data_IF_333860481654
#
_entry.id   IF_333860481654
#
_cell.length_a   1.000
_cell.length_b   1.000
_cell.length_c   1.000
_cell.angle_alpha   90.00
_cell.angle_beta   90.00
_cell.angle_gamma   90.00
#
_symmetry.space_group_name_H-M   'P 1'
#
loop_
_entity.id
_entity.type
_entity.pdbx_description
1 polymer ?
#
# COMPACT_ATOMS: atom_id res chain seq x y z
N UNK A 1 10.78 12.10 11.98
CA UNK A 1 11.07 11.23 12.05
C UNK A 1 10.98 10.65 11.06
N UNK A 2 12.71 10.34 10.60
CA UNK A 2 13.41 9.55 9.37
C UNK A 2 12.83 8.01 9.63
N UNK A 3 11.99 7.46 8.42
CA UNK A 3 11.87 5.93 8.60
C UNK A 3 13.48 5.37 7.68
N UNK A 4 13.91 4.20 8.16
CA UNK A 4 15.37 3.71 7.62
C UNK A 4 15.40 2.11 7.88
N UNK A 5 15.93 1.49 7.20
CA UNK A 5 15.55 -0.52 6.93
C UNK A 5 15.18 -0.43 7.81
N UNK A 6 15.68 -0.07 9.66
CA UNK A 6 15.33 -0.81 10.63
C UNK A 6 14.31 -0.49 11.07
N UNK A 7 13.68 0.95 10.71
CA UNK A 7 12.34 1.31 11.18
C UNK A 7 11.15 0.28 10.66
N UNK A 8 11.74 -0.02 9.32
CA UNK A 8 10.65 -0.32 8.09
C UNK A 8 10.46 -1.80 8.81
N UNK A 9 11.77 -2.26 9.08
CA UNK A 9 11.95 -3.78 9.40
C UNK A 9 10.95 -3.92 11.20
N UNK A 10 10.92 -3.00 11.89
CA UNK A 10 10.25 -2.73 12.98
C UNK A 10 8.46 -2.99 12.60
N UNK A 11 8.04 -1.95 11.79
CA UNK A 11 7.16 -1.85 11.29
C UNK A 11 6.12 -2.86 10.39
N UNK A 12 7.41 -4.33 9.33
CA UNK A 12 6.89 -5.52 9.18
C UNK A 12 6.56 -6.23 9.78
N UNK A 13 7.18 -6.51 10.89
CA UNK A 13 6.95 -7.11 12.22
C UNK A 13 5.71 -6.70 12.69
N UNK A 14 5.39 -5.72 13.14
CA UNK A 14 3.76 -5.38 13.49
C UNK A 14 2.45 -6.00 12.47
N UNK A 15 2.98 -5.49 10.98
CA UNK A 15 1.97 -6.13 10.07
C UNK A 15 1.85 -7.04 9.87
N UNK A 16 3.13 -8.04 10.27
CA UNK A 16 2.96 -9.13 10.34
C UNK A 16 1.97 -9.79 11.19
N UNK A 17 2.14 -9.40 12.23
CA UNK A 17 1.15 -9.58 13.51
C UNK A 17 -0.60 -9.21 13.33
N UNK A 18 -0.63 -8.15 12.32
CA UNK A 18 -1.76 -7.88 12.75
C UNK A 18 -2.64 -7.45 11.53
N UNK A 19 -2.12 -7.49 10.03
CA UNK A 19 -2.57 -7.51 8.83
C UNK A 19 -2.28 -8.80 8.15
N UNK A 20 -1.50 -9.53 8.26
CA UNK A 20 -1.60 -11.08 7.62
C UNK A 20 -2.60 -11.59 7.60
N UNK A 21 -3.19 -12.14 6.88
CA UNK A 21 -4.60 -12.76 7.25
C UNK A 21 -6.01 -11.65 6.91
N UNK A 22 -5.48 -10.65 6.61
CA UNK A 22 -6.65 -9.87 7.09
C UNK A 22 -7.48 -9.44 5.65
N UNK A 23 -7.91 -8.48 5.63
CA UNK A 23 -9.21 -8.36 4.24
C UNK A 23 -9.70 -6.85 3.93
N UNK A 24 -9.04 -5.99 2.98
CA UNK A 24 -9.17 -5.10 2.80
C UNK A 24 -10.83 -4.72 2.60
N UNK A 25 -11.22 -3.48 3.25
CA UNK A 25 -12.81 -3.51 3.48
C UNK A 25 -12.75 -2.31 3.37
N UNK A 26 -11.62 -1.13 3.07
CA UNK A 26 -11.56 0.26 2.66
C UNK A 26 -10.92 0.74 1.99
N UNK A 27 -10.83 1.39 0.78
CA UNK A 27 -9.48 2.23 0.39
C UNK A 27 -9.81 4.09 0.27
N UNK A 28 -9.52 4.63 0.57
CA UNK A 28 -9.43 5.76 0.40
C UNK A 28 -8.21 6.71 0.12
N UNK A 29 -8.16 8.00 -0.75
CA UNK A 29 -7.23 8.10 -0.72
C UNK A 29 -7.29 9.71 -0.36
N UNK A 30 -7.13 9.95 0.67
CA UNK A 30 -7.61 11.70 1.24
C UNK A 30 -6.82 12.79 0.85
N UNK A 31 -5.48 12.95 0.37
CA UNK A 31 -4.87 13.70 -0.41
C UNK A 31 -4.11 13.00 -1.74
N UNK A 32 -3.56 13.68 -2.60
CA UNK A 32 -2.83 13.15 -4.04
C UNK A 32 -2.03 11.89 -3.75
N UNK A 33 -1.37 12.23 -2.42
CA UNK A 33 -0.16 10.54 -2.27
C UNK A 33 -0.26 10.46 -0.93
N UNK A 34 -1.70 10.30 -0.82
CA UNK A 34 -1.78 9.84 0.47
C UNK A 34 -3.12 8.36 0.58
N UNK A 35 -3.13 6.95 1.25
CA UNK A 35 -3.77 6.28 1.18
C UNK A 35 -4.28 6.13 2.49
N UNK A 36 -5.47 5.63 2.68
CA UNK A 36 -5.83 5.31 4.10
C UNK A 36 -6.82 4.15 3.95
N UNK A 37 -6.15 3.02 3.94
CA UNK A 37 -6.61 1.48 4.01
C UNK A 37 -7.58 0.90 5.11
N UNK A 38 -8.53 0.49 4.93
CA UNK A 38 -9.13 -0.05 6.53
C UNK A 38 -8.82 -1.80 6.13
N UNK A 39 -8.49 -2.39 7.57
CA UNK A 39 -8.45 -3.72 6.84
C UNK A 39 -9.00 -4.39 8.26
N UNK A 40 -9.91 -5.15 7.98
CA UNK A 40 -10.73 -6.00 9.05
C UNK A 40 -9.52 -7.58 9.08
N UNK A 41 -9.25 -7.78 10.57
CA UNK A 41 -8.41 -9.06 10.58
C UNK A 41 -8.63 -9.60 12.54
N UNK A 42 -9.34 -10.60 12.42
CA UNK A 42 -9.63 -11.03 13.71
C UNK A 42 -10.36 -10.44 14.58
N UNK A 43 -11.80 -9.86 13.93
CA UNK A 43 -12.84 -8.87 14.40
C UNK A 43 -12.18 -7.47 14.93
N UNK A 44 -10.82 -7.21 14.56
CA UNK A 44 -10.09 -5.88 14.51
C UNK A 44 -10.43 -5.32 13.29
N UNK A 45 -10.59 -3.76 12.85
CA UNK A 45 -10.43 -2.61 12.39
C UNK A 45 -9.20 -2.19 12.19
N UNK A 46 -8.32 -2.25 11.00
CA UNK A 46 -6.66 -1.43 11.48
C UNK A 46 -7.23 -0.74 10.18
N UNK A 47 -6.70 0.19 10.60
CA UNK A 47 -6.26 1.58 9.32
C UNK A 47 -4.80 1.86 9.13
N UNK A 48 -4.45 1.84 8.02
CA UNK A 48 -3.32 1.83 7.22
C UNK A 48 -3.59 2.97 6.29
N UNK A 49 -2.31 3.82 7.50
CA UNK A 49 -2.43 5.08 6.38
C UNK A 49 -0.96 5.29 5.78
N UNK A 50 -0.61 5.52 4.62
CA UNK A 50 0.41 5.44 3.79
C UNK A 50 0.35 6.88 3.30
N UNK A 51 1.64 7.77 3.32
CA UNK A 51 2.03 8.61 2.56
C UNK A 51 3.02 8.63 1.84
N UNK A 52 3.02 9.30 0.35
CA UNK A 52 3.64 9.19 -0.49
C UNK A 52 4.71 10.56 -0.72
N UNK A 53 4.35 11.74 0.76
CA UNK A 53 4.42 13.19 0.38
C UNK A 53 6.08 13.00 0.22
N UNK A 54 7.10 14.09 -0.55
CA UNK A 54 7.76 14.94 -0.45
C UNK A 54 8.50 15.15 0.82
N UNK A 55 7.52 15.49 1.73
CA UNK A 55 7.97 16.05 2.85
C UNK A 55 8.19 15.57 4.21
N UNK A 56 6.70 14.10 4.30
CA UNK A 56 6.71 13.80 5.35
C UNK A 56 6.29 11.80 4.89
N UNK A 57 7.02 11.61 4.02
CA UNK A 57 6.77 10.09 3.80
C UNK A 57 6.49 9.21 4.86
N UNK A 58 5.34 7.99 5.16
CA UNK A 58 5.61 7.55 6.11
C UNK A 58 4.31 6.38 5.90
N UNK A 59 4.34 5.90 7.09
CA UNK A 59 3.29 4.36 6.68
C UNK A 59 3.11 4.00 8.71
N UNK A 60 1.66 3.50 8.60
CA UNK A 60 1.81 3.45 10.28
C UNK A 60 0.14 2.87 10.44
N UNK A 61 0.05 2.26 11.46
CA UNK A 61 -1.14 2.36 11.78
C UNK A 61 -1.93 3.66 12.68
N UNK A 62 -3.39 4.08 12.65
CA UNK A 62 -3.89 5.00 12.96
C UNK A 62 -5.20 4.85 13.54
N UNK A 63 -5.89 5.81 14.77
CA UNK A 63 -7.26 5.56 14.55
C UNK A 63 -8.15 6.35 13.94
N UNK A 64 -7.38 7.43 13.50
CA UNK A 64 -7.93 8.66 12.87
C UNK A 64 -8.24 8.26 11.46
N UNK A 65 -9.72 8.83 11.21
CA UNK A 65 -10.22 9.12 9.87
C UNK A 65 -10.01 10.51 9.56
N UNK A 66 -9.50 10.23 7.99
CA UNK A 66 -9.51 11.53 7.51
C UNK A 66 -11.07 12.08 6.46
N UNK A 67 -11.08 13.28 5.98
CA UNK A 67 -12.46 13.21 5.07
C UNK A 67 -11.49 12.83 3.72
N UNK A 68 -12.43 12.56 2.98
CA UNK A 68 -11.91 11.71 1.72
C UNK A 68 -12.55 12.92 0.82
N UNK A 69 -11.95 13.01 -0.64
CA UNK A 69 -12.56 13.91 -1.53
C UNK A 69 -14.10 13.30 -2.14
N UNK A 70 -14.70 14.03 -2.42
CA UNK A 70 -16.47 13.70 -3.24
C UNK A 70 -16.03 12.83 -4.40
N UNK A 71 -14.86 12.92 -5.13
CA UNK A 71 -14.63 12.23 -6.36
C UNK A 71 -13.17 11.70 -5.65
N UNK A 72 -13.34 10.21 -5.98
CA UNK A 72 -12.04 9.59 -5.90
C UNK A 72 -10.87 9.63 -6.83
N UNK A 73 -9.91 10.39 -6.42
CA UNK A 73 -8.60 10.10 -7.87
C UNK A 73 -8.94 8.85 -8.25
N UNK A 74 -8.26 8.46 -9.62
CA UNK A 74 -8.11 7.62 -10.55
C UNK A 74 -7.58 6.32 -9.73
N UNK A 75 -5.95 6.83 -9.04
CA UNK A 75 -5.17 5.27 -7.96
C UNK A 75 -6.32 4.70 -7.23
N UNK A 76 -7.11 5.17 -6.43
CA UNK A 76 -7.91 4.78 -5.31
C UNK A 76 -8.62 4.44 -6.43
N UNK A 77 -9.43 4.81 -7.03
CA UNK A 77 -10.80 4.31 -7.90
C UNK A 77 -10.02 2.74 -8.34
N UNK A 78 -8.90 2.86 -9.06
CA UNK A 78 -8.18 1.28 -9.59
C UNK A 78 -7.78 0.17 -8.60
N UNK A 79 -7.08 0.76 -7.22
CA UNK A 79 -7.66 -0.02 -6.46
C UNK A 79 -8.45 -0.61 -5.55
N UNK A 80 -9.75 -0.03 -5.32
CA UNK A 80 -11.02 -0.19 -4.84
C UNK A 80 -11.35 -1.49 -5.76
N UNK A 81 -11.13 -0.99 -7.16
CA UNK A 81 -11.66 -1.89 -8.55
C UNK A 81 -11.04 -3.63 -8.78
N UNK A 82 -9.53 -3.53 -8.23
CA UNK A 82 -8.59 -4.82 -8.46
C UNK A 82 -8.96 -5.38 -6.99
N UNK A 83 -8.41 -4.41 -5.36
CA UNK A 83 -8.43 -5.05 -4.62
C UNK A 83 -8.92 -4.66 -3.35
N UNK A 84 -10.29 -4.50 -3.81
CA UNK A 84 -11.38 -3.64 -3.02
C UNK A 84 -11.73 -4.16 -1.57
N UNK A 85 -11.58 -5.87 -2.21
CA UNK A 85 -12.47 -7.08 -0.87
C UNK A 85 -10.72 -8.06 -1.37
N UNK A 86 -9.84 -7.65 -1.28
CA UNK A 86 -8.41 -8.47 -1.48
C UNK A 86 -8.02 -9.10 0.31
N UNK A 87 -7.19 -10.15 0.16
CA UNK A 87 -7.10 -10.67 1.78
C UNK A 87 -5.23 -10.76 1.31
N UNK A 88 -5.08 -10.35 2.39
CA UNK A 88 -3.28 -9.48 2.50
C UNK A 88 -2.56 -10.91 2.92
N UNK A 89 -1.81 -11.58 1.66
CA UNK A 89 -1.44 -12.62 2.23
C UNK A 89 0.19 -12.61 3.22
N UNK A 90 0.72 -11.52 2.30
CA UNK A 90 2.07 -11.51 3.30
C UNK A 90 2.28 -9.74 3.37
N UNK A 91 3.22 -9.23 4.41
CA UNK A 91 3.83 -8.45 4.20
C UNK A 91 5.64 -8.60 4.20
N UNK A 92 6.39 -7.70 3.53
CA UNK A 92 7.70 -7.76 3.38
C UNK A 92 8.55 -6.66 3.13
N UNK A 93 9.89 -6.56 3.61
CA UNK A 93 10.74 -6.27 2.99
C UNK A 93 11.86 -6.83 2.42
N UNK A 94 12.01 -6.21 1.04
CA UNK A 94 13.43 -6.63 0.55
C UNK A 94 15.10 -6.36 1.12
N UNK A 95 15.22 -7.33 1.95
CA UNK A 95 16.70 -7.05 2.67
C UNK A 95 16.51 -6.00 3.76
N UNK A 96 17.22 -4.60 3.52
CA UNK A 96 16.78 -3.50 4.87
C UNK A 96 16.81 -2.46 3.79
N UNK A 97 15.97 -2.38 2.74
CA UNK A 97 15.81 -1.22 1.99
C UNK A 97 14.20 -0.48 2.37
N UNK A 98 13.99 0.98 2.51
CA UNK A 98 12.59 1.87 2.90
C UNK A 98 11.81 1.23 2.11
N UNK A 99 11.50 -0.28 1.81
CA UNK A 99 10.44 -0.52 1.07
C UNK A 99 9.76 -1.26 1.60
N UNK A 100 8.29 -1.03 1.68
CA UNK A 100 7.40 -2.57 2.42
C UNK A 100 6.38 -2.83 0.95
N UNK A 101 6.29 -4.23 0.58
CA UNK A 101 5.69 -4.75 -0.52
C UNK A 101 4.71 -5.71 0.34
N UNK A 102 2.93 -5.41 0.06
CA UNK A 102 1.78 -6.12 0.44
C UNK A 102 1.70 -6.86 -0.56
N UNK A 103 1.95 -8.61 -0.30
CA UNK A 103 1.06 -9.40 -1.11
C UNK A 103 -0.22 -9.54 -1.35
N UNK A 104 -1.36 -9.79 -2.29
CA UNK A 104 -2.91 -9.36 -2.01
C UNK A 104 -3.06 -10.05 -2.95
N UNK A 105 -4.75 -11.08 -2.19
CA UNK A 105 -4.82 -12.14 -2.93
C UNK A 105 -6.60 -11.68 -3.35
N UNK A 106 -7.05 -12.15 -4.58
CA UNK A 106 -8.58 -11.40 -5.19
C UNK A 106 -8.71 -12.09 -6.31
N UNK A 107 -10.25 -12.04 -6.03
CA UNK A 107 -10.58 -12.77 -7.50
C UNK A 107 -11.16 -12.05 -8.56
N UNK A 108 -10.86 -12.48 -9.74
CA UNK A 108 -10.85 -11.66 -10.69
C UNK A 108 -12.24 -11.76 -11.01
N UNK A 109 -12.42 -10.62 -12.57
CA UNK A 109 -13.84 -10.65 -13.19
C UNK A 109 -14.43 -12.12 -13.67
N UNK A 110 -13.66 -13.18 -13.48
CA UNK A 110 -14.01 -14.19 -13.77
C UNK A 110 -13.96 -15.05 -12.71
N UNK A 111 -13.97 -14.72 -11.55
CA UNK A 111 -14.04 -15.40 -10.28
C UNK A 111 -12.66 -16.18 -9.93
N UNK A 112 -11.34 -15.67 -10.72
CA UNK A 112 -10.27 -17.09 -10.63
C UNK A 112 -9.08 -16.25 -10.03
N UNK A 113 -8.93 -16.60 -8.83
CA UNK A 113 -7.64 -16.51 -7.77
C UNK A 113 -6.57 -15.68 -8.31
N UNK A 114 -5.92 -14.47 -7.97
CA UNK A 114 -5.11 -13.82 -8.53
C UNK A 114 -4.41 -13.04 -7.59
N UNK A 115 -3.40 -12.84 -8.03
CA UNK A 115 -2.22 -12.15 -6.56
C UNK A 115 -1.77 -10.41 -7.31
N UNK A 116 -2.00 -9.61 -6.45
CA UNK A 116 -1.31 -8.17 -6.86
C UNK A 116 -0.24 -7.82 -5.45
N UNK A 117 0.63 -7.06 -5.72
CA UNK A 117 1.80 -6.02 -5.08
C UNK A 117 1.63 -5.16 -4.78
N UNK A 118 1.63 -4.39 -3.88
CA UNK A 118 1.57 -3.39 -3.72
C UNK A 118 2.46 -3.09 -2.89
N UNK A 119 3.50 -1.74 -3.71
CA UNK A 119 4.91 -1.43 -3.00
C UNK A 119 4.73 -0.13 -2.30
N UNK A 120 5.32 -0.19 -1.43
CA UNK A 120 5.29 1.32 -0.77
C UNK A 120 6.86 1.54 -0.59
N UNK A 121 7.21 2.63 -1.07
CA UNK A 121 8.83 3.08 -0.83
C UNK A 121 8.70 4.40 -0.29
N UNK A 122 9.74 4.40 0.56
CA UNK A 122 9.35 5.09 1.93
C UNK A 122 10.94 6.01 1.55
N UNK A 123 11.49 7.31 0.66
CA UNK A 123 12.14 7.64 0.29
C UNK A 123 12.37 8.70 -0.32
N UNK A 124 11.90 9.59 0.81
CA UNK A 124 11.89 10.99 0.88
C UNK A 124 11.09 11.52 -0.52
N UNK A 125 11.60 12.70 -1.40
CA UNK A 125 10.62 13.13 -2.54
C UNK A 125 10.69 11.76 -3.47
N UNK A 126 11.49 11.12 -2.99
CA UNK A 126 11.56 9.98 -4.35
C UNK A 126 10.05 8.88 -4.19
N UNK A 127 9.52 8.90 -2.29
CA UNK A 127 8.77 8.06 -2.19
C UNK A 127 7.47 8.10 -3.04
N UNK A 128 6.76 6.72 -3.09
CA UNK A 128 5.75 6.23 -3.80
C UNK A 128 4.95 5.16 -3.66
N UNK A 129 3.75 5.04 -4.04
CA UNK A 129 3.26 3.70 -3.81
C UNK A 129 2.69 3.32 -5.24
N UNK A 130 3.07 1.98 -5.08
CA UNK A 130 2.87 1.23 -6.71
C UNK A 130 2.41 -0.37 -6.61
N UNK A 131 1.71 -0.11 -7.67
CA UNK A 131 0.62 -1.24 -7.72
C UNK A 131 0.65 -2.01 -8.72
N UNK A 132 1.43 -3.49 -8.49
CA UNK A 132 1.34 -4.21 -10.06
C UNK A 132 1.26 -5.73 -10.02
N UNK A 133 1.60 -6.26 -10.80
CA UNK A 133 1.00 -7.59 -10.96
C UNK A 133 1.88 -8.42 -10.51
N UNK A 134 1.35 -9.63 -9.89
CA UNK A 134 2.58 -11.08 -9.02
C UNK A 134 3.77 -11.16 -9.94
N UNK A 135 4.15 -10.86 -11.22
CA UNK A 135 5.33 -10.63 -11.88
C UNK A 135 6.10 -9.44 -11.91
N UNK A 136 5.53 -8.51 -11.15
CA UNK A 136 6.24 -7.06 -10.99
C UNK A 136 5.84 -6.14 -12.33
N UNK A 137 4.75 -6.26 -13.39
CA UNK A 137 4.77 -5.28 -14.08
C UNK A 137 3.62 -4.48 -13.40
N UNK A 138 4.54 -3.65 -13.33
CA UNK A 138 3.78 -2.09 -12.59
C UNK A 138 1.84 -2.10 -13.14
N UNK A 139 1.38 -1.40 -12.95
CA UNK A 139 -0.20 -1.57 -13.19
C UNK A 139 -0.24 -0.08 -13.14
N UNK A 140 0.09 0.56 -11.94
CA UNK A 140 -0.13 2.31 -12.15
C UNK A 140 0.40 2.48 -10.68
N UNK A 141 0.61 3.81 -10.24
CA UNK A 141 1.22 4.48 -9.17
C UNK A 141 0.70 5.46 -8.42
N UNK A 142 0.98 6.10 -7.28
CA UNK A 142 0.04 7.19 -6.95
C UNK A 142 0.71 8.80 -7.24
N UNK A 143 2.25 8.28 -7.49
CA UNK A 143 2.69 9.17 -8.44
C UNK A 143 2.83 8.55 -9.42
N UNK A 144 2.76 9.82 -11.14
CA UNK A 144 3.80 9.54 -12.11
C UNK A 144 4.96 9.91 -12.43
N UNK A 145 6.22 9.27 -12.05
CA UNK A 145 7.00 9.05 -12.37
C UNK A 145 8.20 8.56 -13.55
N UNK A 146 9.31 9.34 -14.18
CA UNK A 146 9.86 8.75 -15.27
C UNK A 146 10.73 7.43 -14.75
N UNK A 147 10.72 6.52 -15.64
CA UNK A 147 11.48 5.28 -15.23
C UNK A 147 13.01 5.79 -14.51
N UNK A 148 13.92 7.01 -14.85
CA UNK A 148 14.75 7.16 -14.26
C UNK A 148 14.84 8.10 -13.20
N UNK A 149 13.51 8.10 -12.64
CA UNK A 149 13.23 8.68 -11.20
C UNK A 149 12.65 7.74 -9.88
N UNK A 150 12.30 6.41 -10.64
CA UNK A 150 11.96 5.72 -9.97
C UNK A 150 13.28 4.27 -9.07
N UNK A 151 13.32 4.04 -8.39
CA UNK A 151 14.30 2.66 -7.97
C UNK A 151 13.39 1.23 -7.97
N UNK A 152 11.88 1.65 -7.80
CA UNK A 152 11.56 0.19 -8.39
C UNK A 152 10.59 0.19 -9.57
N UNK A 153 11.46 -0.55 -10.35
CA UNK A 153 10.38 -0.74 -11.54
C UNK A 153 10.85 -1.84 -12.35
N UNK A 154 10.30 -2.00 -13.17
CA UNK A 154 10.37 -2.71 -13.87
C UNK A 154 10.37 -2.98 -15.15
#
# INVERSE_FOLDING_TARGET
>A
MAFDGITIANLVWEFKHTLEGGKIAKIAQPEKDELLITIKNNKENYRLQISASASLPLIYLTANNKTSPLTAPNFCMLLRKHIGSARIISVKQPGLERILEFELEHLDELGDLCRKRLIVEIMGKHSNIIFCKEDGTIIDSIKHVSASMSSVRE
#
